data_IF_082135655102
#
_entry.id   IF_082135655102
#
_cell.length_a   1.000
_cell.length_b   1.000
_cell.length_c   1.000
_cell.angle_alpha   90.00
_cell.angle_beta   90.00
_cell.angle_gamma   90.00
#
_symmetry.space_group_name_H-M   'P 1'
#
loop_
_entity.id
_entity.type
_entity.pdbx_description
1 polymer ?
#
# COMPACT_ATOMS: atom_id res chain seq x y z
N UNK A 1 -2.62 -15.08 -33.58
CA UNK A 1 -4.09 -15.06 -33.56
C UNK A 1 -4.46 -16.36 -32.55
N UNK A 2 -4.35 -16.25 -31.01
CA UNK A 2 -4.46 -17.95 -30.30
C UNK A 2 -5.75 -18.45 -31.10
N UNK A 3 -5.40 -19.98 -31.02
CA UNK A 3 -6.66 -20.69 -31.32
C UNK A 3 -7.33 -21.44 -30.36
N UNK A 4 -8.44 -21.27 -30.28
CA UNK A 4 -9.37 -21.61 -29.24
C UNK A 4 -9.73 -23.07 -29.12
N UNK A 5 -9.65 -23.90 -30.41
CA UNK A 5 -10.20 -25.08 -30.04
C UNK A 5 -9.14 -25.92 -31.31
N UNK A 6 -8.26 -26.74 -31.00
CA UNK A 6 -7.63 -27.85 -32.30
C UNK A 6 -9.00 -27.97 -33.31
N UNK A 7 -7.69 -28.75 -34.83
CA UNK A 7 -8.64 -29.41 -35.67
C UNK A 7 -7.90 -30.44 -36.20
N UNK A 8 -8.61 -31.32 -36.58
CA UNK A 8 -7.57 -32.29 -37.89
C UNK A 8 -7.92 -31.96 -39.47
N UNK A 9 -6.37 -32.10 -40.15
CA UNK A 9 -6.83 -32.16 -41.51
C UNK A 9 -8.22 -33.22 -42.12
N UNK A 10 -8.80 -32.79 -43.03
CA UNK A 10 -9.66 -33.76 -43.42
C UNK A 10 -9.00 -35.11 -43.93
N UNK A 11 -7.59 -35.03 -44.24
CA UNK A 11 -6.83 -35.83 -45.33
C UNK A 11 -5.98 -36.93 -43.88
N UNK A 12 -6.72 -36.50 -42.45
CA UNK A 12 -5.61 -37.00 -41.45
C UNK A 12 -4.95 -37.13 -40.77
N UNK A 13 -3.29 -36.54 -41.91
CA UNK A 13 -2.09 -36.46 -41.64
C UNK A 13 -1.64 -35.89 -40.91
N UNK A 14 -2.28 -34.37 -40.37
CA UNK A 14 -2.25 -34.00 -39.19
C UNK A 14 -3.03 -32.94 -38.51
N UNK A 15 -3.32 -33.43 -37.29
CA UNK A 15 -3.83 -32.64 -35.89
C UNK A 15 -3.43 -31.75 -35.33
N UNK A 16 -3.82 -30.94 -34.95
CA UNK A 16 -3.57 -29.62 -34.39
C UNK A 16 -4.22 -29.50 -32.78
N UNK A 17 -3.82 -29.67 -31.70
CA UNK A 17 -4.57 -29.96 -30.98
C UNK A 17 -3.84 -28.42 -29.83
N UNK A 18 -5.19 -27.43 -29.10
CA UNK A 18 -5.20 -26.17 -29.03
C UNK A 18 -4.73 -26.50 -27.45
N UNK A 19 -4.34 -25.39 -26.74
CA UNK A 19 -4.45 -26.22 -25.45
C UNK A 19 -5.25 -26.02 -24.77
N UNK A 20 -6.75 -25.42 -25.17
CA UNK A 20 -7.70 -25.42 -24.21
C UNK A 20 -8.46 -26.81 -24.95
N UNK A 21 -7.96 -27.54 -25.74
CA UNK A 21 -8.39 -29.23 -25.66
C UNK A 21 -7.83 -29.70 -24.73
N UNK A 22 -6.48 -29.49 -24.14
CA UNK A 22 -6.13 -30.34 -23.08
C UNK A 22 -6.46 -30.27 -21.72
N UNK A 23 -6.74 -28.41 -21.78
CA UNK A 23 -6.69 -27.60 -20.62
C UNK A 23 -7.77 -27.57 -19.99
N UNK A 24 -9.27 -26.84 -21.02
CA UNK A 24 -9.97 -26.66 -20.85
C UNK A 24 -10.59 -25.43 -20.95
N UNK A 25 -11.43 -24.50 -20.03
CA UNK A 25 -11.49 -23.01 -19.63
C UNK A 25 -10.62 -23.01 -18.64
N UNK A 26 -9.61 -23.30 -18.22
CA UNK A 26 -8.55 -23.46 -17.88
C UNK A 26 -7.29 -22.54 -18.93
N UNK A 27 -7.36 -22.76 -20.17
CA UNK A 27 -6.58 -22.26 -21.13
C UNK A 27 -6.86 -20.79 -21.60
N UNK A 28 -7.64 -19.97 -21.08
CA UNK A 28 -8.03 -18.17 -21.11
C UNK A 28 -6.72 -18.33 -21.00
N UNK A 29 -5.74 -17.22 -21.78
CA UNK A 29 -4.42 -16.21 -21.66
C UNK A 29 -5.06 -15.25 -21.20
N UNK A 30 -5.34 -15.08 -19.99
CA UNK A 30 -5.31 -13.86 -19.38
C UNK A 30 -4.80 -12.79 -20.15
N UNK A 31 -4.59 -12.19 -20.90
CA UNK A 31 -4.85 -10.76 -21.24
C UNK A 31 -4.56 -9.96 -19.99
N UNK A 32 -3.05 -9.61 -19.12
CA UNK A 32 -2.97 -8.42 -18.65
C UNK A 32 -3.97 -7.45 -19.04
N UNK A 33 -5.17 -7.09 -18.17
CA UNK A 33 -6.04 -5.83 -18.10
C UNK A 33 -4.88 -4.81 -18.16
N UNK A 34 -4.76 -4.42 -18.85
CA UNK A 34 -4.42 -2.77 -18.92
C UNK A 34 -5.11 -1.75 -17.59
N UNK A 35 -4.03 -0.99 -16.66
CA UNK A 35 -3.79 -0.63 -15.72
C UNK A 35 -5.48 -0.31 -15.21
N UNK A 36 -5.59 -0.81 -13.74
CA UNK A 36 -6.74 -0.49 -12.91
C UNK A 36 -6.36 0.91 -12.69
N UNK A 37 -7.38 1.97 -13.44
CA UNK A 37 -6.85 3.11 -12.83
C UNK A 37 -7.56 3.54 -11.70
N UNK A 38 -6.79 3.58 -10.99
CA UNK A 38 -7.25 3.54 -9.46
C UNK A 38 -8.00 4.96 -8.76
N UNK A 39 -9.06 5.30 -8.70
CA UNK A 39 -9.20 6.86 -8.34
C UNK A 39 -8.60 6.99 -7.06
N UNK A 40 -7.96 8.28 -7.39
CA UNK A 40 -7.24 8.80 -6.41
C UNK A 40 -8.23 8.56 -4.76
N UNK A 41 -7.65 8.27 -3.87
CA UNK A 41 -8.63 8.23 -2.69
C UNK A 41 -9.23 9.87 -2.55
N UNK A 42 -10.76 9.79 -2.32
CA UNK A 42 -11.39 11.02 -1.97
C UNK A 42 -10.36 11.23 -0.53
N UNK A 43 -10.49 12.64 -1.27
CA UNK A 43 -9.47 14.00 0.06
C UNK A 43 -9.89 13.63 1.51
N UNK A 44 -9.41 13.79 2.45
CA UNK A 44 -9.70 13.82 3.78
C UNK A 44 -10.81 14.73 3.71
N UNK A 45 -11.84 14.30 4.04
CA UNK A 45 -13.01 15.17 4.92
C UNK A 45 -12.52 15.79 6.11
N UNK A 46 -12.53 17.10 6.31
CA UNK A 46 -11.93 17.83 7.64
C UNK A 46 -13.64 17.34 8.45
N UNK A 47 -13.40 17.13 9.36
CA UNK A 47 -14.38 17.52 10.54
C UNK A 47 -14.22 18.90 11.78
N UNK A 48 -15.04 19.38 12.03
CA UNK A 48 -14.89 20.75 13.00
C UNK A 48 -14.87 19.47 14.51
N UNK A 49 -14.32 20.20 15.16
CA UNK A 49 -13.19 19.36 16.25
C UNK A 49 -12.73 18.14 16.00
N UNK A 50 -12.10 17.96 15.20
CA UNK A 50 -10.84 17.14 14.77
C UNK A 50 -9.41 17.62 15.44
N UNK A 51 -8.59 16.59 15.94
CA UNK A 51 -7.01 17.49 15.59
C UNK A 51 -6.69 16.78 14.74
N UNK A 52 -5.74 18.11 14.38
CA UNK A 52 -5.07 18.28 12.95
C UNK A 52 -3.75 18.57 13.54
N UNK A 53 -2.69 17.89 12.58
CA UNK A 53 -1.30 18.10 12.87
C UNK A 53 -0.70 19.37 11.77
N UNK A 54 -0.19 20.53 12.09
CA UNK A 54 0.45 22.05 11.12
C UNK A 54 1.65 21.00 11.32
N UNK A 55 2.69 21.30 10.43
CA UNK A 55 4.07 20.94 10.58
C UNK A 55 5.07 21.79 11.60
N UNK A 56 4.66 22.57 11.36
CA UNK A 56 5.47 23.90 12.55
C UNK A 56 4.84 24.61 13.65
N UNK A 57 3.91 23.92 13.75
CA UNK A 57 2.62 24.39 14.94
C UNK A 57 2.45 23.24 15.87
N UNK A 58 2.12 22.13 15.12
CA UNK A 58 2.03 20.79 16.32
C UNK A 58 0.61 20.47 15.84
N UNK A 59 -0.08 19.75 17.13
CA UNK A 59 -1.56 19.41 17.32
C UNK A 59 -2.25 20.01 17.72
N UNK A 60 -2.90 20.57 16.80
CA UNK A 60 -4.27 21.65 16.97
C UNK A 60 -5.54 21.18 17.00
N UNK A 61 -6.75 21.44 17.08
CA UNK A 61 -8.08 21.18 16.96
C UNK A 61 -8.30 22.36 15.72
N UNK A 62 -9.00 21.48 15.06
CA UNK A 62 -9.94 22.40 13.97
C UNK A 62 -11.05 22.90 14.54
N UNK A 63 -11.31 24.03 14.75
CA UNK A 63 -12.29 24.89 14.97
C UNK A 63 -13.60 25.21 13.36
N UNK A 64 -13.40 25.99 12.63
CA UNK A 64 -13.54 25.94 11.48
C UNK A 64 -13.36 26.34 10.07
N UNK A 65 -13.43 26.77 9.47
CA UNK A 65 -13.11 27.56 8.32
C UNK A 65 -13.41 29.41 8.37
N UNK A 66 -12.66 30.08 7.76
CA UNK A 66 -13.16 31.66 8.19
C UNK A 66 -12.30 32.24 6.95
N UNK A 67 -12.97 33.65 6.48
CA UNK A 67 -12.82 34.26 5.42
C UNK A 67 -12.05 35.23 6.07
N UNK A 68 -10.49 35.00 5.43
CA UNK A 68 -9.61 35.95 5.82
C UNK A 68 -9.27 37.29 4.39
N UNK A 69 -9.03 38.44 4.94
CA UNK A 69 -8.80 39.64 4.27
C UNK A 69 -7.34 39.50 4.02
N UNK A 70 -6.48 39.12 2.96
CA UNK A 70 -5.16 39.28 2.07
C UNK A 70 -5.07 40.76 2.24
N UNK A 71 -3.63 41.21 2.21
CA UNK A 71 -3.68 42.50 1.95
C UNK A 71 -3.45 43.29 0.31
N UNK A 72 -3.67 41.74 -0.26
CA UNK A 72 -3.97 41.73 -1.83
C UNK A 72 -5.29 41.59 -1.90
N UNK A 73 -6.11 42.01 -1.60
CA UNK A 73 -7.62 42.72 -1.72
C UNK A 73 -8.73 41.08 -2.45
N UNK A 74 -8.02 40.35 -2.50
CA UNK A 74 -9.22 38.62 -2.33
C UNK A 74 -9.20 38.18 -1.34
N UNK A 75 -10.79 38.20 -0.71
CA UNK A 75 -10.79 37.34 0.44
C UNK A 75 -10.34 35.94 0.21
N UNK A 76 -9.61 34.98 0.76
CA UNK A 76 -9.56 33.90 1.33
C UNK A 76 -9.65 32.81 2.17
N UNK A 77 -10.07 31.44 2.05
CA UNK A 77 -10.69 30.55 2.96
C UNK A 77 -9.66 30.53 3.76
N UNK A 78 -9.57 30.39 5.06
CA UNK A 78 -8.14 30.03 6.19
C UNK A 78 -8.86 28.78 7.07
N UNK A 79 -8.27 27.88 7.81
CA UNK A 79 -8.86 26.88 8.50
C UNK A 79 -8.02 27.74 9.94
N UNK A 80 -8.67 28.00 10.97
CA UNK A 80 -8.77 28.29 12.21
C UNK A 80 -8.54 26.86 13.26
N UNK A 81 -7.03 27.24 13.51
CA UNK A 81 -6.82 25.96 14.48
C UNK A 81 -6.80 26.27 15.92
N UNK A 82 -7.36 25.60 17.17
CA UNK A 82 -6.95 26.16 18.40
C UNK A 82 -6.04 25.45 19.06
N UNK A 83 -5.03 26.00 19.66
CA UNK A 83 -3.85 25.59 20.34
C UNK A 83 -4.27 25.34 21.98
N UNK A 84 -3.61 25.15 23.00
CA UNK A 84 -3.59 25.11 24.37
C UNK A 84 -3.36 26.47 25.07
N UNK A 85 -3.93 26.83 25.95
CA UNK A 85 -4.11 28.33 26.13
C UNK A 85 -4.90 29.22 25.61
N UNK A 86 -5.80 28.86 24.14
CA UNK A 86 -6.80 29.40 23.90
C UNK A 86 -5.76 30.52 22.21
N UNK A 87 -4.59 29.78 22.59
CA UNK A 87 -3.68 30.22 20.95
C UNK A 87 -4.37 30.19 19.75
N UNK A 88 -4.64 30.56 18.92
CA UNK A 88 -5.42 30.13 17.43
C UNK A 88 -4.38 30.62 16.18
N UNK A 89 -4.34 29.41 15.29
CA UNK A 89 -3.59 29.56 13.92
C UNK A 89 -4.74 29.67 13.16
N UNK A 90 -4.43 30.78 12.15
CA UNK A 90 -5.21 30.97 10.81
C UNK A 90 -4.56 30.19 9.66
N UNK A 91 -4.76 29.14 9.25
CA UNK A 91 -4.22 29.02 7.62
C UNK A 91 -4.33 28.58 6.68
N UNK A 92 -4.23 29.56 5.36
CA UNK A 92 -4.87 29.43 4.29
C UNK A 92 -5.14 28.31 3.32
N UNK A 93 -6.43 28.08 3.22
CA UNK A 93 -6.76 26.96 2.91
C UNK A 93 -5.74 26.39 1.61
N UNK A 94 -5.68 27.62 0.70
CA UNK A 94 -4.92 27.29 -0.82
C UNK A 94 -3.57 27.31 -0.82
N UNK A 95 -2.78 27.16 0.37
CA UNK A 95 -1.14 27.14 0.22
C UNK A 95 -1.01 25.98 0.80
N UNK A 96 -1.84 24.83 1.15
CA UNK A 96 -2.09 23.62 1.60
C UNK A 96 -2.01 22.51 1.56
N UNK A 97 -1.15 22.30 0.29
CA UNK A 97 -0.74 21.25 -0.32
C UNK A 97 0.28 20.41 0.64
N UNK A 98 1.24 20.44 1.85
CA UNK A 98 1.98 20.25 2.49
C UNK A 98 2.15 20.78 3.81
N UNK A 99 1.33 21.61 4.48
CA UNK A 99 1.71 22.49 5.69
C UNK A 99 0.76 22.06 6.54
N UNK A 100 -0.36 21.24 6.62
CA UNK A 100 -1.25 21.23 7.42
C UNK A 100 -1.37 19.53 6.78
N UNK A 101 -1.24 18.31 7.63
CA UNK A 101 -1.36 16.85 7.48
C UNK A 101 -2.38 16.16 8.61
N UNK A 102 -3.60 16.07 7.63
CA UNK A 102 -4.59 15.36 8.34
C UNK A 102 -3.92 14.06 8.82
N UNK A 103 -3.47 13.97 10.40
CA UNK A 103 -3.72 12.46 10.85
C UNK A 103 -4.70 11.64 11.30
N UNK A 104 -5.83 11.66 10.65
CA UNK A 104 -6.93 10.74 11.06
C UNK A 104 -6.33 9.33 12.15
N UNK A 105 -5.39 8.81 11.74
CA UNK A 105 -5.37 7.09 12.12
C UNK A 105 -5.24 6.65 13.49
N UNK A 106 -4.29 7.37 14.23
CA UNK A 106 -3.93 7.14 15.04
C UNK A 106 -3.63 7.95 16.47
N UNK A 107 -3.82 9.60 16.51
CA UNK A 107 -4.11 9.96 17.37
C UNK A 107 -5.21 9.67 18.41
N UNK A 108 -5.18 9.20 20.12
CA UNK A 108 -5.98 9.19 20.45
C UNK A 108 -7.06 10.34 21.26
N UNK A 109 -7.85 10.66 20.79
CA UNK A 109 -8.92 12.16 21.32
C UNK A 109 -8.17 12.79 22.40
N UNK A 110 -6.74 12.09 22.89
CA UNK A 110 -6.32 12.92 24.64
C UNK A 110 -5.13 13.13 24.29
N UNK A 111 -4.85 13.31 22.67
CA UNK A 111 -3.54 14.42 22.00
C UNK A 111 -3.83 15.83 22.56
N UNK A 112 -2.96 16.29 23.30
CA UNK A 112 -2.68 17.84 23.77
C UNK A 112 -2.15 18.69 23.04
N UNK A 113 -2.41 19.80 22.65
CA UNK A 113 -2.16 20.58 22.04
C UNK A 113 -0.27 20.84 22.42
N UNK A 114 0.82 21.16 21.44
CA UNK A 114 2.41 21.17 22.04
C UNK A 114 2.76 22.06 21.21
N UNK A 115 2.89 23.65 22.01
CA UNK A 115 3.58 24.58 20.88
C UNK A 115 5.50 23.63 20.55
N UNK A 116 5.72 24.72 19.62
CA UNK A 116 6.77 25.12 19.10
C UNK A 116 8.28 24.54 19.23
N UNK A 117 8.51 24.94 20.98
CA UNK A 117 9.51 24.99 21.06
C UNK A 117 9.43 23.88 21.25
N UNK A 118 9.02 23.06 22.29
CA UNK A 118 9.44 21.66 22.90
C UNK A 118 8.96 20.58 21.78
N UNK A 119 8.19 21.24 20.48
CA UNK A 119 8.16 20.14 19.32
C UNK A 119 9.72 19.90 18.59
N UNK A 120 10.41 21.15 17.76
CA UNK A 120 11.54 21.13 17.85
C UNK A 120 12.68 20.08 18.87
N UNK A 121 12.91 20.62 19.42
CA UNK A 121 13.56 19.55 20.36
C UNK A 121 13.01 17.99 20.40
N UNK A 122 11.99 17.66 20.42
CA UNK A 122 11.19 16.53 20.12
C UNK A 122 11.74 16.08 18.68
N UNK A 123 11.25 16.77 17.74
CA UNK A 123 11.53 16.29 16.76
C UNK A 123 12.91 16.11 16.25
N UNK A 124 14.13 16.58 17.02
CA UNK A 124 15.33 16.57 16.74
C UNK A 124 15.87 15.67 17.47
N UNK A 125 15.29 15.09 18.50
CA UNK A 125 15.92 13.97 19.21
C UNK A 125 15.06 12.57 18.69
N UNK A 126 13.86 12.54 17.45
CA UNK A 126 13.34 11.51 17.37
C UNK A 126 13.96 11.38 15.66
N UNK A 127 14.84 12.39 15.14
CA UNK A 127 15.31 12.42 14.05
C UNK A 127 16.79 11.49 14.06
N UNK A 128 17.14 12.00 15.08
CA UNK A 128 18.53 11.03 15.59
C UNK A 128 17.81 9.94 15.93
N UNK A 129 17.02 9.55 16.27
CA UNK A 129 16.47 7.80 16.94
C UNK A 129 16.40 7.13 15.64
N UNK A 130 15.58 7.70 14.89
CA UNK A 130 15.29 7.47 13.32
C UNK A 130 16.35 7.08 12.76
N UNK A 131 17.69 7.83 12.69
CA UNK A 131 18.41 7.95 11.87
C UNK A 131 19.44 6.45 12.58
N UNK A 132 19.23 6.68 13.48
CA UNK A 132 19.62 5.64 14.26
C UNK A 132 19.40 4.13 14.38
N UNK A 133 18.39 3.86 14.23
CA UNK A 133 17.29 2.41 13.80
C UNK A 133 17.85 2.23 12.41
N UNK A 134 17.79 3.11 11.48
CA UNK A 134 18.16 3.19 10.04
C UNK A 134 19.28 2.54 9.93
N UNK A 135 20.56 3.26 10.58
CA UNK A 135 21.65 2.32 10.77
C UNK A 135 22.11 1.24 11.06
N UNK A 136 20.98 0.79 12.20
CA UNK A 136 21.43 -0.44 12.43
C UNK A 136 20.17 -1.63 11.80
N UNK A 137 19.18 -1.40 11.19
CA UNK A 137 18.40 -2.37 10.15
C UNK A 137 18.97 -2.18 8.40
N UNK A 138 20.12 -1.14 8.32
CA UNK A 138 21.09 -1.48 7.70
C UNK A 138 22.02 -2.34 7.66
N UNK A 139 23.04 -2.39 8.61
CA UNK A 139 24.37 -3.14 9.43
C UNK A 139 23.05 -4.65 9.17
N UNK A 140 21.77 -4.79 10.28
CA UNK A 140 21.32 -6.31 10.30
C UNK A 140 20.63 -6.38 9.14
N UNK A 141 20.69 -6.02 7.77
CA UNK A 141 19.95 -6.24 6.21
C UNK A 141 21.60 -6.79 5.89
N UNK A 142 23.07 -6.07 5.87
CA UNK A 142 23.78 -6.42 5.29
C UNK A 142 24.32 -8.03 5.84
N UNK A 143 24.22 -8.06 7.47
CA UNK A 143 24.27 -9.35 7.79
C UNK A 143 23.63 -10.41 7.41
N UNK A 144 22.39 -10.35 7.48
CA UNK A 144 21.61 -11.23 6.77
C UNK A 144 21.98 -11.38 4.89
N UNK A 145 22.16 -10.87 4.38
CA UNK A 145 22.62 -10.68 2.90
C UNK A 145 24.15 -11.68 2.91
N UNK A 146 24.81 -10.88 3.91
CA UNK A 146 26.43 -12.08 3.91
C UNK A 146 26.26 -13.56 4.02
N UNK A 147 25.08 -13.51 4.68
CA UNK A 147 24.88 -15.19 5.15
C UNK A 147 24.20 -15.91 3.67
N UNK A 148 25.37 -17.15 3.71
CA UNK A 148 24.47 -18.44 2.67
C UNK A 148 23.38 -19.16 2.74
N UNK A 149 22.81 -19.71 2.24
CA UNK A 149 21.89 -20.19 2.30
C UNK A 149 21.73 -21.97 1.20
N UNK A 150 21.33 -23.37 1.05
CA UNK A 150 21.56 -24.08 0.26
C UNK A 150 20.34 -23.45 -0.68
N UNK A 151 20.79 -23.62 -2.09
CA UNK A 151 20.03 -23.08 -3.08
C UNK A 151 18.96 -24.86 -3.15
N UNK A 152 18.03 -24.57 -2.93
CA UNK A 152 16.23 -24.98 -3.30
C UNK A 152 16.00 -24.78 -4.62
N UNK A 153 16.45 -25.56 -5.37
CA UNK A 153 15.77 -25.38 -7.13
C UNK A 153 14.93 -27.01 -6.58
N UNK A 154 13.25 -26.82 -7.08
CA UNK A 154 12.47 -27.92 -7.39
C UNK A 154 12.77 -28.60 -8.64
N UNK A 155 12.47 -29.83 -8.25
CA UNK A 155 12.72 -30.78 -10.01
C UNK A 155 11.13 -30.18 -10.76
N UNK A 156 11.21 -29.59 -11.78
CA UNK A 156 9.83 -29.05 -12.17
C UNK A 156 8.92 -30.05 -12.55
N UNK A 157 9.62 -31.14 -12.85
CA UNK A 157 7.99 -32.60 -13.16
C UNK A 157 7.58 -32.51 -11.65
N UNK A 158 8.16 -32.49 -10.44
CA UNK A 158 7.86 -32.86 -8.90
C UNK A 158 6.85 -31.84 -8.60
N UNK A 159 7.56 -30.74 -9.00
CA UNK A 159 6.55 -29.74 -8.83
C UNK A 159 5.21 -29.30 -9.35
N UNK A 160 5.46 -29.27 -10.27
CA UNK A 160 4.08 -29.09 -11.54
C UNK A 160 2.94 -30.68 -10.95
N UNK A 161 3.51 -31.71 -10.42
CA UNK A 161 2.71 -32.89 -10.04
C UNK A 161 1.86 -32.02 -8.51
N UNK A 162 2.56 -31.22 -8.04
CA UNK A 162 2.17 -30.74 -6.62
C UNK A 162 0.99 -29.53 -6.77
N UNK A 163 1.30 -28.67 -8.18
CA UNK A 163 0.51 -27.63 -8.38
C UNK A 163 -1.15 -28.30 -9.22
N UNK A 164 -0.38 -29.45 -9.48
CA UNK A 164 -1.65 -29.79 -10.39
C UNK A 164 -3.23 -30.48 -9.30
N UNK A 165 -2.29 -30.55 -8.08
CA UNK A 165 -3.29 -30.84 -7.17
C UNK A 165 -3.90 -29.47 -6.53
N UNK A 166 -3.47 -28.58 -6.69
CA UNK A 166 -4.78 -27.24 -5.91
C UNK A 166 -5.47 -27.09 -7.64
N UNK A 167 -6.80 -27.11 -6.82
CA UNK A 167 -7.95 -27.23 -8.11
C UNK A 167 -7.98 -25.26 -8.09
N UNK A 168 -7.72 -24.64 -7.54
CA UNK A 168 -7.91 -23.19 -8.17
C UNK A 168 -7.14 -22.20 -9.76
N UNK A 169 -7.41 -21.48 -9.52
CA UNK A 169 -6.37 -20.92 -10.71
C UNK A 169 -6.05 -19.49 -10.06
N UNK A 170 -4.76 -19.64 -9.99
CA UNK A 170 -4.54 -18.46 -9.25
C UNK A 170 -4.53 -17.04 -9.48
N UNK A 171 -4.63 -15.93 -9.23
CA UNK A 171 -4.27 -14.55 -9.27
C UNK A 171 -2.77 -14.11 -9.82
N UNK A 172 -2.68 -12.93 -10.53
CA UNK A 172 -2.05 -12.83 -11.05
C UNK A 172 -1.27 -12.12 -10.01
N UNK A 173 -1.67 -11.51 -9.08
CA UNK A 173 -0.78 -11.56 -8.21
C UNK A 173 -0.14 -12.71 -6.82
N UNK A 174 -1.19 -13.55 -7.07
CA UNK A 174 -0.80 -14.97 -6.35
C UNK A 174 0.60 -15.47 -7.50
N UNK A 175 0.76 -16.02 -8.45
CA UNK A 175 1.32 -16.30 -9.26
C UNK A 175 2.87 -15.22 -9.07
N UNK A 176 2.90 -14.50 -9.45
CA UNK A 176 3.76 -13.12 -9.21
C UNK A 176 4.52 -13.29 -7.61
N UNK A 177 3.88 -13.57 -6.86
CA UNK A 177 4.25 -13.95 -4.87
C UNK A 177 4.71 -15.24 -5.19
N UNK A 178 4.52 -16.86 -5.74
CA UNK A 178 4.96 -17.81 -6.21
C UNK A 178 6.19 -17.45 -6.82
N UNK A 179 6.47 -16.82 -8.13
CA UNK A 179 7.59 -17.03 -9.00
C UNK A 179 8.92 -16.24 -7.84
N UNK A 180 8.33 -14.75 -7.18
CA UNK A 180 9.28 -14.14 -6.93
C UNK A 180 9.88 -14.73 -4.92
N UNK A 181 9.07 -16.17 -4.42
CA UNK A 181 9.67 -16.89 -3.63
C UNK A 181 10.56 -17.63 -3.94
N UNK A 182 9.89 -18.82 -5.43
CA UNK A 182 10.90 -19.26 -5.97
C UNK A 182 12.57 -18.98 -6.37
N UNK A 183 12.03 -17.78 -6.93
CA UNK A 183 13.39 -17.60 -7.44
C UNK A 183 14.59 -16.92 -5.72
N UNK A 184 13.79 -16.03 -4.80
CA UNK A 184 14.75 -16.18 -3.42
C UNK A 184 15.17 -17.77 -2.66
N UNK A 185 14.25 -18.31 -3.18
CA UNK A 185 14.73 -20.11 -2.72
C UNK A 185 15.61 -20.92 -3.40
N UNK A 186 15.90 -20.04 -4.61
CA UNK A 186 16.87 -20.80 -5.08
C UNK A 186 17.93 -19.82 -5.81
N UNK A 187 18.15 -18.65 -4.99
CA UNK A 187 19.14 -17.58 -5.05
C UNK A 187 20.57 -18.03 -4.33
N UNK A 188 20.59 -19.04 -3.13
CA UNK A 188 21.56 -19.17 -2.42
C UNK A 188 21.60 -18.52 -1.50
N UNK A 189 20.84 -17.40 -0.83
CA UNK A 189 20.69 -16.47 0.00
C UNK A 189 19.62 -16.68 0.77
N UNK A 190 19.99 -16.15 2.16
CA UNK A 190 18.41 -17.09 2.86
C UNK A 190 17.72 -15.54 2.52
N UNK A 191 16.39 -16.48 2.47
CA UNK A 191 15.19 -15.71 2.09
C UNK A 191 14.47 -14.48 3.29
N UNK A 192 14.37 -13.50 3.41
CA UNK A 192 13.55 -12.61 3.77
C UNK A 192 12.18 -11.51 3.20
N UNK A 193 11.53 -12.20 2.58
CA UNK A 193 10.49 -11.75 1.71
C UNK A 193 9.14 -11.79 2.65
N UNK A 194 8.13 -10.72 3.03
CA UNK A 194 7.16 -10.70 3.35
C UNK A 194 6.21 -10.82 2.32
N UNK A 195 5.32 -11.50 2.26
CA UNK A 195 3.86 -11.55 1.38
C UNK A 195 2.63 -11.64 1.84
N UNK A 196 2.11 -10.14 1.81
CA UNK A 196 1.06 -9.56 2.81
C UNK A 196 -0.13 -10.21 1.90
N UNK A 197 -1.49 -10.52 1.95
CA UNK A 197 -2.55 -10.67 1.77
C UNK A 197 -3.58 -10.03 1.71
N UNK A 198 -4.18 -9.39 0.83
CA UNK A 198 -6.01 -8.76 1.43
C UNK A 198 -6.96 -9.57 1.85
N UNK A 199 -7.25 -9.84 3.14
CA UNK A 199 -8.22 -10.59 3.59
C UNK A 199 -9.61 -9.72 3.17
N UNK A 200 -10.31 -9.97 2.33
CA UNK A 200 -11.98 -9.59 2.31
C UNK A 200 -12.82 -9.72 3.62
N UNK A 201 -12.77 -8.60 4.40
CA UNK A 201 -13.48 -8.63 5.70
C UNK A 201 -14.83 -8.90 5.05
N UNK A 202 -15.60 -9.82 6.30
CA UNK A 202 -16.45 -10.23 5.90
C UNK A 202 -17.95 -9.19 6.01
N UNK A 203 -18.34 -9.53 4.91
CA UNK A 203 -19.72 -8.80 4.63
C UNK A 203 -20.57 -8.94 5.63
N UNK A 204 -20.76 -8.20 6.65
CA UNK A 204 -21.88 -8.40 7.70
C UNK A 204 -23.25 -8.50 7.05
N UNK A 205 -23.62 -9.68 6.79
CA UNK A 205 -24.92 -9.26 6.27
C UNK A 205 -25.94 -9.13 7.56
N UNK A 206 -26.15 -7.66 7.35
CA UNK A 206 -27.62 -7.22 8.26
C UNK A 206 -28.72 -8.42 8.30
N UNK A 207 -29.19 -9.52 8.97
CA UNK A 207 -30.32 -9.87 9.20
C UNK A 207 -30.92 -8.99 10.27
N UNK A 208 -31.88 -8.04 9.52
CA UNK A 208 -33.14 -7.28 9.52
C UNK A 208 -33.97 -8.38 10.73
N UNK A 209 -34.35 -8.44 11.76
CA UNK A 209 -35.38 -9.06 12.71
C UNK A 209 -36.73 -8.32 11.64
#
# INVERSE_FOLDING_TARGET
MPLDHGFATSAGDVAVIAAADLLGSRAEVWQPAAGIDRPAPAGPMFRIGEPVIHRDHGIGLLEGIEEIALPEGTPHDALRLCYEGDATLMVPAHRDRGTVELWRRRLRRDARPAEGRALGERRAKLDRAIRTTAEKLVDAVHDRHARKAPKLVPETARFERLAARFGHVLTPDQAAAIDAVLADLSSGRRVDRLVCERTKAPRLESRSG
#
